data_IF_491402144106
#
_entry.id   IF_491402144106
#
_cell.length_a   1.000
_cell.length_b   1.000
_cell.length_c   1.000
_cell.angle_alpha   90.00
_cell.angle_beta   90.00
_cell.angle_gamma   90.00
#
_symmetry.space_group_name_H-M   'P 1'
#
loop_
_entity.id
_entity.type
_entity.pdbx_description
1 polymer ?
#
# COMPACT_ATOMS: atom_id res chain seq x y z
N UNK A 1 -2.62 19.84 18.14
CA UNK A 1 -3.49 18.61 17.67
C UNK A 1 -2.71 17.43 18.11
N UNK A 2 -2.99 17.08 18.51
CA UNK A 2 -2.63 14.89 19.21
C UNK A 2 -2.31 14.57 18.10
N UNK A 3 -0.43 14.80 17.65
CA UNK A 3 0.10 14.07 17.50
C UNK A 3 -0.01 12.84 17.73
N UNK A 4 0.10 11.34 17.70
CA UNK A 4 0.81 10.36 18.32
C UNK A 4 1.66 10.07 17.68
N UNK A 5 2.96 10.63 17.50
CA UNK A 5 4.38 10.00 17.68
C UNK A 5 4.60 9.25 17.92
N UNK A 6 4.38 7.04 17.69
CA UNK A 6 4.84 6.55 18.59
C UNK A 6 6.38 6.27 17.30
N UNK A 7 7.41 7.55 18.05
CA UNK A 7 8.69 7.68 17.81
C UNK A 7 9.66 7.87 18.85
N UNK A 8 9.73 7.13 19.93
CA UNK A 8 11.09 6.89 20.94
C UNK A 8 11.71 6.28 20.07
N UNK A 9 12.66 7.21 21.03
CA UNK A 9 14.34 6.74 20.60
C UNK A 9 14.78 5.57 21.10
N UNK A 10 13.62 5.10 22.37
CA UNK A 10 13.71 3.28 22.23
C UNK A 10 12.78 2.67 22.47
N UNK A 11 12.71 2.50 21.38
CA UNK A 11 11.23 1.63 21.12
C UNK A 11 10.49 0.77 21.54
N UNK A 12 9.21 1.27 21.63
CA UNK A 12 8.25 0.15 22.08
C UNK A 12 8.08 -1.21 21.14
N UNK A 13 8.47 -1.67 21.59
CA UNK A 13 8.59 -3.33 20.57
C UNK A 13 6.99 -3.32 20.51
N UNK A 14 5.97 -2.99 19.74
CA UNK A 14 5.04 -4.29 19.51
C UNK A 14 4.91 -5.11 18.71
N UNK A 15 4.58 -6.81 19.38
CA UNK A 15 4.59 -7.58 18.59
C UNK A 15 3.33 -7.98 17.88
N UNK A 16 2.41 -6.93 17.70
CA UNK A 16 1.27 -6.80 17.29
C UNK A 16 0.64 -5.48 16.98
N UNK A 17 -0.48 -5.49 16.44
CA UNK A 17 -1.18 -3.91 16.25
C UNK A 17 -2.14 -3.59 17.53
N UNK A 18 -1.82 -2.94 18.40
CA UNK A 18 -2.36 -2.90 19.68
C UNK A 18 -3.92 -2.44 19.61
N UNK A 19 -5.04 -3.30 19.71
CA UNK A 19 -6.24 -3.05 19.31
C UNK A 19 -7.02 -1.88 20.04
N UNK A 20 -6.43 -1.46 21.60
CA UNK A 20 -7.09 -0.36 21.99
C UNK A 20 -6.92 1.05 21.18
N UNK A 21 -5.79 1.19 20.34
CA UNK A 21 -5.59 2.22 19.47
C UNK A 21 -7.22 2.32 18.25
N UNK A 22 -7.98 1.04 18.12
CA UNK A 22 -9.05 1.69 17.25
C UNK A 22 -9.52 2.25 17.88
N UNK A 23 -10.45 2.67 19.50
CA UNK A 23 -11.01 3.19 20.13
C UNK A 23 -10.62 4.95 19.93
N UNK A 24 -9.72 5.28 19.57
CA UNK A 24 -9.27 6.39 19.82
C UNK A 24 -9.51 7.75 18.18
N UNK A 25 -10.95 6.92 18.18
CA UNK A 25 -11.39 7.92 16.76
C UNK A 25 -11.29 9.25 16.43
N UNK A 26 -10.54 9.72 17.13
CA UNK A 26 -9.93 11.16 16.69
C UNK A 26 -8.60 11.60 16.71
N UNK A 27 -7.86 10.07 16.49
CA UNK A 27 -6.48 10.47 15.74
C UNK A 27 -6.38 10.95 14.20
N UNK A 28 -5.68 11.31 13.73
CA UNK A 28 -5.39 11.97 12.80
C UNK A 28 -3.97 11.30 11.92
N UNK A 29 -2.90 11.02 12.33
CA UNK A 29 -1.84 10.93 12.50
C UNK A 29 -1.07 9.81 13.36
N UNK A 30 -0.80 8.07 12.52
CA UNK A 30 0.27 6.58 13.27
C UNK A 30 1.11 6.71 12.11
N UNK A 31 2.04 6.46 13.18
CA UNK A 31 2.97 5.70 12.72
C UNK A 31 3.60 4.77 13.41
N UNK A 32 3.70 3.79 13.12
CA UNK A 32 4.07 2.33 13.61
C UNK A 32 5.32 2.17 12.90
N UNK A 33 5.90 1.33 13.91
CA UNK A 33 7.49 0.77 13.91
C UNK A 33 7.51 -0.93 14.54
N UNK A 34 7.43 -1.90 13.89
CA UNK A 34 7.70 -3.14 14.16
C UNK A 34 8.18 -3.88 13.24
N UNK A 35 9.28 -4.86 13.91
CA UNK A 35 9.84 -5.68 13.02
C UNK A 35 9.29 -7.34 12.39
N UNK A 36 8.19 -7.38 13.06
CA UNK A 36 7.30 -8.80 12.99
C UNK A 36 5.48 -8.13 12.62
N UNK A 37 5.37 -6.52 12.30
CA UNK A 37 4.02 -6.26 12.48
C UNK A 37 3.79 -6.65 10.70
N UNK A 38 3.03 -7.90 10.35
CA UNK A 38 2.61 -8.75 8.91
C UNK A 38 0.40 -8.27 9.18
N UNK A 39 0.38 -8.26 9.70
CA UNK A 39 -1.39 -7.79 10.09
C UNK A 39 -1.88 -6.47 10.41
N UNK A 40 -2.60 -5.42 9.89
CA UNK A 40 -3.59 -5.01 10.75
C UNK A 40 -5.31 -5.48 10.53
N UNK A 41 -5.49 -5.36 11.91
CA UNK A 41 -6.63 -5.81 12.65
C UNK A 41 -7.68 -5.27 11.30
N UNK A 42 -9.17 -5.98 11.42
CA UNK A 42 -10.55 -5.14 10.58
C UNK A 42 -10.87 -3.92 11.69
N UNK A 43 -10.96 -4.13 12.64
CA UNK A 43 -11.16 -3.04 13.59
C UNK A 43 -10.42 -1.63 13.35
N UNK A 44 -9.68 -1.68 12.65
CA UNK A 44 -8.87 -0.50 12.51
C UNK A 44 -9.42 0.56 11.60
N UNK A 45 -10.43 -0.21 10.83
CA UNK A 45 -11.45 0.74 9.95
C UNK A 45 -12.59 1.63 10.80
N UNK A 46 -12.33 1.58 12.16
CA UNK A 46 -12.73 2.53 13.59
C UNK A 46 -12.21 3.50 13.25
N UNK A 47 -11.03 3.56 12.75
CA UNK A 47 -10.18 4.82 12.85
C UNK A 47 -10.59 5.94 11.46
N UNK A 48 -11.90 6.29 11.27
CA UNK A 48 -12.24 7.34 10.26
C UNK A 48 -12.49 8.39 10.16
N UNK A 49 -11.50 8.87 11.25
CA UNK A 49 -10.62 9.93 10.95
C UNK A 49 -9.39 10.40 10.60
N UNK A 50 -8.85 8.88 10.55
CA UNK A 50 -7.11 8.82 10.26
C UNK A 50 -6.89 9.33 8.76
N UNK A 51 -6.11 10.67 8.56
CA UNK A 51 -5.57 11.53 7.52
C UNK A 51 -4.36 10.31 6.73
N UNK A 52 -3.18 9.91 8.02
CA UNK A 52 -1.98 9.49 7.73
C UNK A 52 -1.74 8.23 8.52
N UNK A 53 -1.43 6.94 7.91
CA UNK A 53 -1.21 5.94 8.39
C UNK A 53 0.45 5.49 7.97
N UNK A 54 1.19 5.03 8.34
CA UNK A 54 2.94 4.70 8.22
C UNK A 54 3.22 3.62 9.11
N UNK A 55 3.38 2.47 8.14
CA UNK A 55 3.91 1.60 8.83
C UNK A 55 5.29 1.08 8.05
N UNK A 56 6.52 1.21 9.17
CA UNK A 56 7.46 0.17 9.35
C UNK A 56 7.48 -0.72 9.75
N UNK A 57 7.76 -1.61 8.71
CA UNK A 57 8.18 -3.33 9.38
C UNK A 57 9.15 -3.84 8.49
N UNK A 58 9.90 -5.21 9.56
CA UNK A 58 10.59 -5.70 8.31
C UNK A 58 9.90 -7.04 7.51
N UNK A 59 8.23 -7.33 7.89
CA UNK A 59 7.73 -8.11 7.29
C UNK A 59 7.55 -7.49 6.00
N UNK A 60 7.91 -8.53 5.20
CA UNK A 60 7.95 -8.88 3.31
C UNK A 60 6.53 -7.96 3.01
N UNK A 61 5.16 -8.66 3.57
CA UNK A 61 4.28 -8.33 3.25
C UNK A 61 3.18 -8.12 4.23
N UNK A 62 2.53 -6.99 4.10
CA UNK A 62 1.67 -6.08 5.42
C UNK A 62 -0.11 -6.46 4.85
N UNK A 63 -0.92 -7.34 5.54
CA UNK A 63 -2.04 -7.48 5.66
C UNK A 63 -3.33 -6.47 6.18
N UNK A 64 -3.48 -6.10 5.21
CA UNK A 64 -4.50 -5.10 6.16
C UNK A 64 -6.13 -5.48 5.82
N UNK A 65 -6.65 -5.97 6.96
CA UNK A 65 -7.61 -6.35 7.15
C UNK A 65 -8.58 -5.53 7.41
N UNK A 66 -8.16 -4.06 7.56
CA UNK A 66 -9.07 -2.98 7.62
C UNK A 66 -9.93 -3.06 6.16
N UNK A 67 -10.70 -2.04 6.24
CA UNK A 67 -11.71 -1.88 4.91
C UNK A 67 -11.12 0.20 4.78
N UNK A 68 -10.09 0.65 4.96
CA UNK A 68 -9.41 1.08 4.11
C UNK A 68 -10.20 2.52 3.45
N UNK A 69 -11.12 1.61 2.75
CA UNK A 69 -12.26 2.72 1.84
C UNK A 69 -13.22 3.39 2.93
N UNK A 70 -13.58 2.78 4.44
CA UNK A 70 -14.61 3.22 5.28
C UNK A 70 -13.34 4.39 5.69
N UNK A 71 -12.63 4.21 5.80
CA UNK A 71 -11.22 5.38 6.35
C UNK A 71 -11.23 7.02 5.89
N UNK A 72 -12.66 7.58 5.51
CA UNK A 72 -13.38 8.11 4.60
C UNK A 72 -12.21 9.83 4.63
N UNK A 73 -11.65 10.07 5.33
CA UNK A 73 -10.40 11.02 6.37
C UNK A 73 -8.68 10.97 5.55
N UNK A 74 -8.73 9.08 5.14
CA UNK A 74 -7.25 8.50 4.62
C UNK A 74 -6.74 9.59 3.38
N UNK A 75 -5.56 9.77 3.97
CA UNK A 75 -4.80 10.12 2.45
C UNK A 75 -3.97 9.81 2.37
N UNK A 76 -2.78 9.18 3.23
CA UNK A 76 -1.72 8.85 3.08
C UNK A 76 -1.89 7.22 3.69
N UNK A 77 -1.64 5.76 2.84
CA UNK A 77 -1.10 4.91 3.20
C UNK A 77 0.44 4.58 3.09
N UNK A 78 1.63 4.46 3.98
CA UNK A 78 2.51 3.78 3.16
C UNK A 78 3.65 2.82 4.61
N UNK A 79 3.64 2.28 3.19
CA UNK A 79 4.73 1.10 4.33
C UNK A 79 5.44 0.94 3.18
N UNK A 80 6.95 -0.28 3.61
CA UNK A 80 7.83 -0.62 2.46
C UNK A 80 7.01 -1.80 1.75
N UNK A 81 6.59 -2.99 3.63
CA UNK A 81 6.10 -4.24 2.90
C UNK A 81 5.12 -3.92 1.71
N UNK A 82 4.63 -5.21 1.59
CA UNK A 82 4.06 -5.26 -0.03
C UNK A 82 2.58 -5.60 0.38
N UNK A 83 1.50 -4.65 0.39
CA UNK A 83 0.16 -4.26 0.91
C UNK A 83 -0.87 -5.22 0.15
N UNK A 84 -1.26 -6.33 1.43
CA UNK A 84 -2.60 -7.21 0.80
C UNK A 84 -3.59 -6.37 1.32
N UNK A 85 -4.80 -5.70 0.72
CA UNK A 85 -6.20 -5.82 1.25
C UNK A 85 -7.16 -6.81 0.96
N UNK A 86 -7.45 -7.09 2.09
CA UNK A 86 -8.15 -8.56 2.83
C UNK A 86 -9.87 -8.45 2.67
N UNK A 87 -10.39 -6.69 2.75
CA UNK A 87 -11.68 -6.53 2.76
C UNK A 87 -11.81 -5.76 1.61
N UNK A 88 -12.15 -6.23 0.62
CA UNK A 88 -13.10 -5.84 -0.74
C UNK A 88 -14.11 -4.64 -0.10
N UNK A 89 -14.14 -3.62 -1.01
CA UNK A 89 -15.13 -2.81 -0.40
C UNK A 89 -16.83 -2.50 -0.68
N UNK A 90 -17.06 -2.72 0.99
CA UNK A 90 -18.84 -2.48 0.92
C UNK A 90 -18.68 -0.98 1.31
N UNK A 91 -17.87 -0.03 0.53
CA UNK A 91 -18.23 1.62 0.55
C UNK A 91 -19.30 2.30 -0.23
N UNK A 92 -19.83 3.03 0.86
CA UNK A 92 -20.66 4.18 0.19
C UNK A 92 -19.80 4.99 -1.24
N UNK A 93 -20.58 5.65 -1.65
CA UNK A 93 -20.05 6.62 -2.90
C UNK A 93 -19.07 7.34 -2.96
N UNK A 94 -18.65 7.60 -1.46
CA UNK A 94 -17.30 8.35 -1.41
C UNK A 94 -16.40 8.19 -0.28
N UNK A 95 -16.22 6.45 -0.42
CA UNK A 95 -15.38 5.60 -0.25
C UNK A 95 -13.80 5.57 -0.82
N UNK A 96 -12.68 6.24 -0.08
CA UNK A 96 -11.57 6.49 -0.87
C UNK A 96 -10.81 7.51 -1.47
N UNK A 97 -12.24 8.37 -1.48
CA UNK A 97 -11.76 9.61 -2.09
C UNK A 97 -10.80 10.50 -1.86
N UNK A 98 -11.04 10.66 -0.75
CA UNK A 98 -9.07 10.90 -0.50
C UNK A 98 -8.15 11.02 -0.49
N UNK A 99 -7.94 9.53 -0.85
CA UNK A 99 -7.02 8.60 -0.88
C UNK A 99 -5.34 9.36 -2.02
N UNK A 100 -4.62 10.30 -1.51
CA UNK A 100 -3.51 10.79 -2.31
C UNK A 100 -2.71 9.71 -2.53
N UNK A 101 -1.81 8.84 -1.39
CA UNK A 101 -0.70 8.57 -1.77
C UNK A 101 -1.29 6.97 -1.07
N UNK A 102 -0.59 5.68 -1.82
CA UNK A 102 -1.23 4.45 -1.24
C UNK A 102 0.28 3.89 -1.47
N UNK A 103 1.12 3.09 -0.78
CA UNK A 103 2.01 2.97 -0.78
C UNK A 103 2.38 1.33 -1.66
N UNK A 104 3.35 0.83 -1.66
CA UNK A 104 3.30 -0.50 -2.00
C UNK A 104 2.45 -1.31 -1.98
N UNK A 105 1.49 -1.70 -2.81
CA UNK A 105 0.02 -2.21 -3.46
C UNK A 105 0.84 -3.98 -3.46
N UNK A 106 0.27 -4.88 -3.47
CA UNK A 106 0.40 -6.28 -4.32
C UNK A 106 -0.26 -6.08 -5.83
N UNK A 107 0.33 -6.77 -6.62
CA UNK A 107 -0.06 -7.29 -8.14
C UNK A 107 -2.15 -7.12 -8.03
N UNK A 108 -2.10 -8.15 -6.72
CA UNK A 108 -3.40 -9.19 -7.03
C UNK A 108 -4.45 -8.23 -6.29
N UNK A 109 -4.12 -7.04 -5.52
CA UNK A 109 -5.00 -5.69 -5.21
C UNK A 109 -5.04 -4.75 -6.05
N UNK A 110 -4.50 -4.90 -7.31
CA UNK A 110 -4.57 -3.64 -8.22
C UNK A 110 -5.80 -4.21 -9.39
N UNK A 111 -7.05 -3.68 -8.36
CA UNK A 111 -8.66 -3.53 -8.98
C UNK A 111 -9.21 -2.26 -9.85
N UNK A 112 -9.56 -2.59 -10.43
CA UNK A 112 -10.45 -1.32 -11.25
C UNK A 112 -11.50 -1.14 -10.05
N UNK A 113 -12.13 -1.66 -9.42
CA UNK A 113 -12.77 -1.73 -8.42
C UNK A 113 -12.43 -0.31 -6.89
N UNK A 114 -11.28 -1.05 -6.58
CA UNK A 114 -10.38 -0.16 -6.24
C UNK A 114 -9.66 0.88 -6.48
N UNK A 115 -9.28 0.96 -7.68
CA UNK A 115 -9.12 2.64 -8.55
C UNK A 115 -10.36 3.32 -8.38
N UNK A 116 -11.12 2.86 -8.40
CA UNK A 116 -12.51 3.34 -9.42
C UNK A 116 -13.00 4.50 -7.67
N UNK A 117 -12.42 3.43 -6.76
CA UNK A 117 -12.63 4.47 -5.25
C UNK A 117 -11.45 5.53 -5.00
N UNK A 118 -10.13 5.38 -5.33
CA UNK A 118 -8.88 5.81 -4.58
C UNK A 118 -8.73 7.09 -6.20
N UNK A 119 -9.97 7.58 -6.90
CA UNK A 119 -9.82 8.47 -8.08
C UNK A 119 -8.59 10.17 -7.97
N UNK A 120 -8.37 9.98 -6.64
CA UNK A 120 -7.59 11.64 -6.31
C UNK A 120 -6.23 11.00 -6.31
N UNK A 121 -5.85 9.66 -6.01
CA UNK A 121 -4.53 9.31 -6.43
C UNK A 121 -3.41 10.05 -6.79
N UNK A 122 -2.48 10.21 -6.60
CA UNK A 122 -1.24 11.23 -6.63
C UNK A 122 0.00 10.12 -7.32
N UNK A 123 0.07 9.27 -6.16
CA UNK A 123 1.23 8.05 -5.54
C UNK A 123 0.46 6.97 -5.31
N UNK A 124 1.25 6.32 -6.47
CA UNK A 124 0.68 4.46 -6.09
C UNK A 124 2.38 4.08 -5.99
N UNK A 125 2.44 3.13 -5.23
CA UNK A 125 3.40 2.07 -5.43
C UNK A 125 2.95 0.26 -5.68
N UNK A 126 3.40 0.05 -6.35
CA UNK A 126 3.26 -1.58 -6.43
C UNK A 126 4.75 -2.38 -6.39
N UNK A 127 4.39 -3.56 -5.39
CA UNK A 127 5.81 -4.31 -5.09
C UNK A 127 5.02 -5.98 -5.05
N UNK A 128 5.60 -6.64 -6.00
CA UNK A 128 5.06 -8.18 -6.03
C UNK A 128 5.45 -8.67 -7.42
N UNK A 129 5.42 -9.51 -7.98
CA UNK A 129 5.55 -10.06 -9.18
C UNK A 129 4.70 -9.02 -10.22
N UNK A 130 5.38 -8.47 -10.89
CA UNK A 130 4.81 -7.32 -11.76
C UNK A 130 4.13 -7.91 -13.21
N UNK A 131 4.51 -9.26 -13.72
CA UNK A 131 4.35 -9.51 -14.50
C UNK A 131 2.64 -9.81 -14.54
N UNK A 132 2.05 -9.84 -13.29
CA UNK A 132 1.03 -10.39 -13.15
C UNK A 132 -0.13 -8.72 -13.08
N UNK A 133 0.61 -7.79 -12.23
CA UNK A 133 0.21 -6.67 -12.62
C UNK A 133 -0.39 -6.20 -14.16
N UNK A 134 0.35 -6.66 -15.20
CA UNK A 134 0.87 -5.99 -16.52
C UNK A 134 -0.53 -7.07 -16.94
N UNK A 135 -0.58 -8.31 -16.97
CA UNK A 135 -1.90 -9.15 -17.16
C UNK A 135 -3.20 -8.60 -16.84
N UNK A 136 -3.16 -8.27 -15.52
CA UNK A 136 -4.66 -8.03 -14.72
C UNK A 136 -5.09 -7.04 -15.14
N UNK A 137 -4.40 -5.48 -14.99
CA UNK A 137 -5.08 -4.44 -15.34
C UNK A 137 -4.14 -3.12 -15.84
N UNK A 138 -5.02 -1.96 -15.80
CA UNK A 138 -4.30 -1.01 -16.89
C UNK A 138 -4.40 0.10 -15.87
N UNK A 139 -3.51 0.89 -15.71
CA UNK A 139 -3.20 2.42 -14.79
C UNK A 139 -3.55 3.43 -15.64
N UNK A 140 -4.05 3.42 -16.71
CA UNK A 140 -4.51 4.12 -17.74
C UNK A 140 -5.82 5.39 -16.75
N UNK A 141 -7.03 4.70 -16.61
CA UNK A 141 -7.84 5.44 -15.49
C UNK A 141 -7.22 6.17 -14.48
N UNK A 142 -6.13 6.06 -14.24
CA UNK A 142 -5.50 7.11 -12.84
C UNK A 142 -5.14 8.46 -12.99
N UNK A 143 -6.12 9.06 -13.59
CA UNK A 143 -6.18 10.23 -14.33
C UNK A 143 -5.21 11.14 -13.73
N UNK A 144 -5.42 11.53 -12.21
CA UNK A 144 -4.61 12.27 -11.43
C UNK A 144 -3.22 11.50 -11.05
N UNK A 145 -2.82 10.67 -11.53
CA UNK A 145 -1.84 9.38 -11.01
C UNK A 145 -0.18 10.51 -11.44
N UNK A 146 0.34 11.14 -10.55
CA UNK A 146 2.02 11.79 -10.62
C UNK A 146 2.77 10.81 -11.10
N UNK A 147 3.13 9.98 -9.46
CA UNK A 147 4.10 9.11 -9.23
C UNK A 147 3.64 7.75 -9.54
N UNK A 148 4.45 6.89 -9.77
CA UNK A 148 4.23 5.53 -9.85
C UNK A 148 5.86 4.80 -9.68
N UNK A 149 5.38 3.85 -8.63
CA UNK A 149 6.79 2.87 -7.70
C UNK A 149 6.65 1.50 -8.05
N UNK A 150 7.45 1.22 -8.94
CA UNK A 150 7.23 -0.63 -9.87
C UNK A 150 8.27 -1.31 -8.77
N UNK A 151 8.19 -1.90 -7.96
CA UNK A 151 8.84 -2.90 -7.38
C UNK A 151 9.04 -4.09 -7.79
N UNK A 152 9.63 -4.88 -8.41
CA UNK A 152 9.68 -6.18 -9.06
C UNK A 152 10.41 -7.25 -7.50
N UNK A 153 9.44 -8.11 -6.70
CA UNK A 153 9.77 -8.76 -6.05
C UNK A 153 8.73 -10.03 -6.59
N UNK A 154 10.09 -10.97 -6.90
CA UNK A 154 10.02 -12.39 -7.06
C UNK A 154 10.04 -13.57 -5.93
N UNK A 155 10.23 -13.43 -4.82
CA UNK A 155 10.43 -14.00 -3.43
C UNK A 155 9.49 -14.92 -3.42
N UNK A 156 9.44 -16.31 -3.11
CA UNK A 156 11.14 -17.10 -2.92
C UNK A 156 11.45 -17.35 -4.28
N UNK A 157 10.56 -17.60 -5.54
CA UNK A 157 10.95 -18.30 -7.24
C UNK A 157 12.03 -17.42 -7.48
N UNK A 158 13.17 -18.25 -7.63
CA UNK A 158 14.37 -17.58 -8.35
C UNK A 158 13.84 -17.69 -9.92
N UNK A 159 14.64 -16.28 -10.16
CA UNK A 159 14.72 -15.87 -11.21
C UNK A 159 14.68 -16.53 -12.37
N UNK A 160 13.35 -16.96 -13.06
CA UNK A 160 13.25 -17.59 -14.25
C UNK A 160 12.82 -17.15 -15.17
N UNK A 161 11.81 -16.52 -15.33
CA UNK A 161 11.43 -16.26 -16.04
C UNK A 161 11.72 -13.68 -15.98
N UNK A 162 12.15 -13.39 -16.85
CA UNK A 162 12.47 -12.02 -16.74
C UNK A 162 11.13 -11.33 -17.46
N UNK A 163 9.93 -11.25 -17.02
CA UNK A 163 8.98 -11.02 -17.67
C UNK A 163 8.51 -9.55 -18.13
N UNK A 164 9.45 -8.29 -18.10
CA UNK A 164 9.20 -7.25 -18.29
C UNK A 164 9.55 -7.25 -19.71
N UNK A 165 10.14 -7.88 -20.19
CA UNK A 165 10.51 -7.86 -21.78
C UNK A 165 10.03 -7.45 -23.15
N UNK A 166 8.34 -7.18 -22.71
CA UNK A 166 7.71 -7.16 -23.87
C UNK A 166 6.23 -6.37 -23.26
N UNK A 167 6.23 -6.24 -21.96
CA UNK A 167 4.41 -5.47 -21.29
C UNK A 167 4.19 -4.34 -21.54
N UNK A 168 5.80 -3.79 -21.89
CA UNK A 168 5.20 -1.92 -21.71
C UNK A 168 4.48 -1.11 -23.07
N UNK A 169 3.23 -2.08 -23.23
CA UNK A 169 2.23 -1.18 -24.32
C UNK A 169 2.27 0.01 -23.51
N UNK A 170 2.47 1.13 -24.30
CA UNK A 170 1.93 2.80 -24.13
C UNK A 170 0.59 3.09 -23.79
N UNK A 171 -0.10 2.00 -24.02
CA UNK A 171 -1.70 2.55 -23.49
C UNK A 171 -1.80 2.32 -21.99
N UNK A 172 -0.45 1.08 -21.27
CA UNK A 172 -0.89 1.12 -19.83
C UNK A 172 -0.62 2.03 -18.73
N UNK A 173 0.10 3.09 -19.17
CA UNK A 173 0.59 4.24 -17.87
C UNK A 173 -0.49 5.21 -18.01
N UNK A 174 -0.52 5.61 -16.65
CA UNK A 174 -1.75 7.12 -16.56
C UNK A 174 -1.14 8.39 -17.48
N UNK A 175 -1.94 8.84 -17.89
CA UNK A 175 -1.83 10.32 -18.85
C UNK A 175 -1.15 11.16 -18.42
N UNK A 176 -1.02 11.19 -16.77
CA UNK A 176 -0.81 12.80 -16.19
C UNK A 176 0.87 12.30 -15.06
N UNK A 177 1.37 11.07 -15.39
CA UNK A 177 2.63 10.69 -14.74
C UNK A 177 4.02 11.50 -15.03
N UNK A 178 4.12 12.23 -14.03
CA UNK A 178 5.33 12.73 -14.14
C UNK A 178 6.63 11.97 -13.48
N UNK A 179 6.64 11.44 -12.50
CA UNK A 179 7.41 10.39 -12.10
C UNK A 179 7.46 8.68 -12.44
N UNK A 180 7.96 7.77 -13.28
CA UNK A 180 8.65 6.64 -12.70
C UNK A 180 9.59 6.27 -12.29
N UNK A 181 9.08 5.38 -11.26
CA UNK A 181 10.64 3.98 -10.98
C UNK A 181 10.19 2.91 -11.10
N UNK A 182 11.58 2.19 -11.75
CA UNK A 182 11.13 0.81 -11.56
C UNK A 182 12.31 0.26 -10.55
N UNK A 183 12.35 -0.62 -9.93
CA UNK A 183 12.97 -1.46 -9.20
C UNK A 183 12.92 -2.58 -9.76
N UNK A 184 14.28 -3.35 -9.32
CA UNK A 184 13.58 -5.41 -8.50
C UNK A 184 14.42 -5.46 -7.57
N UNK A 185 14.07 -6.24 -6.59
CA UNK A 185 15.19 -6.80 -5.96
C UNK A 185 15.67 -8.18 -6.15
N UNK A 186 16.78 -8.07 -6.71
CA UNK A 186 17.81 -9.66 -6.89
C UNK A 186 18.16 -10.12 -5.09
N UNK A 187 17.81 -10.81 -4.63
CA UNK A 187 18.25 -11.53 -3.29
C UNK A 187 19.18 -12.24 -4.23
N UNK A 188 20.55 -12.32 -4.54
CA UNK A 188 21.83 -12.62 -4.32
C UNK A 188 21.62 -13.35 -2.77
N UNK A 189 21.35 -14.25 -2.01
CA UNK A 189 21.19 -14.69 -0.59
C UNK A 189 22.68 -15.69 -1.21
N UNK A 190 23.54 -15.41 -1.29
CA UNK A 190 25.13 -16.01 -1.28
C UNK A 190 25.64 -15.70 0.19
N UNK A 191 25.63 -16.47 0.90
CA UNK A 191 26.82 -16.20 2.26
C UNK A 191 26.30 -15.58 3.42
N UNK A 192 25.53 -16.65 4.09
CA UNK A 192 26.77 -16.97 5.57
C UNK A 192 26.11 -18.38 5.75
#
# INVERSE_FOLDING_TARGET
MPTICLGFKSSIKFFSFPAKLTRLIHLRYITLSCDDLDVLPKDMSNLWNLQTLIVDTKSRNLTINANIWKMIQLRHLKTEASIILAANGDGKAKAGENLQILGRLSPECCTDEGFNKARHLKELGVRGQLATLFEITSLDKLDRLENLKLLNDIYPESASRNPLRGILKSNWFPPNLKKLTLSGVHKNDEDE
#
